data_IF_672620268598
#
_entry.id   IF_672620268598
#
_cell.length_a   1.000
_cell.length_b   1.000
_cell.length_c   1.000
_cell.angle_alpha   90.00
_cell.angle_beta   90.00
_cell.angle_gamma   90.00
#
_symmetry.space_group_name_H-M   'P 1'
#
loop_
_entity.id
_entity.type
_entity.pdbx_description
1 polymer ?
#
# COMPACT_ATOMS: atom_id res chain seq x y z
N UNK A 1 -14.85 -0.71 -31.58
CA UNK A 1 -14.99 -1.06 -30.84
C UNK A 1 -13.54 0.17 -29.67
N UNK A 2 -13.71 0.60 -28.79
CA UNK A 2 -12.88 1.72 -28.24
C UNK A 2 -12.33 0.48 -26.86
N UNK A 3 -11.64 0.04 -26.23
CA UNK A 3 -10.77 -0.88 -26.02
C UNK A 3 -10.61 -0.38 -24.38
N UNK A 4 -12.06 -1.06 -23.72
CA UNK A 4 -12.08 -0.27 -22.08
C UNK A 4 -10.99 -1.90 -21.04
N UNK A 5 -10.87 -1.03 -20.24
CA UNK A 5 -10.30 -2.20 -19.42
C UNK A 5 -11.14 -3.80 -18.87
N UNK A 6 -12.52 -3.39 -19.07
CA UNK A 6 -13.41 -4.20 -18.52
C UNK A 6 -13.16 -5.72 -19.87
N UNK A 7 -13.47 -4.59 -21.28
CA UNK A 7 -13.09 -5.78 -22.70
C UNK A 7 -11.58 -6.40 -22.75
N UNK A 8 -10.64 -6.02 -22.23
CA UNK A 8 -9.43 -6.28 -22.11
C UNK A 8 -8.91 -7.14 -21.15
N UNK A 9 -9.75 -7.14 -19.79
CA UNK A 9 -9.85 -8.70 -18.80
C UNK A 9 -10.77 -9.84 -19.40
N UNK A 10 -11.88 -9.43 -19.94
CA UNK A 10 -12.58 -10.02 -20.84
C UNK A 10 -12.01 -10.87 -21.59
N UNK A 11 -11.28 -10.32 -22.72
CA UNK A 11 -10.58 -10.65 -24.00
C UNK A 11 -9.27 -12.11 -23.00
N UNK A 12 -8.72 -11.14 -22.33
CA UNK A 12 -7.70 -12.25 -21.50
C UNK A 12 -8.27 -13.54 -20.83
N UNK A 13 -9.39 -13.23 -20.19
CA UNK A 13 -10.04 -13.97 -19.51
C UNK A 13 -10.55 -15.48 -20.29
N UNK A 14 -11.10 -14.60 -21.61
CA UNK A 14 -11.23 -16.13 -22.75
C UNK A 14 -9.95 -16.97 -23.05
N UNK A 15 -8.62 -16.09 -23.28
CA UNK A 15 -7.64 -17.11 -23.41
C UNK A 15 -7.30 -17.59 -22.50
N UNK A 16 -7.09 -17.28 -21.03
CA UNK A 16 -7.55 -17.90 -20.81
C UNK A 16 -7.95 -19.26 -20.20
N UNK A 17 -8.95 -19.21 -20.67
CA UNK A 17 -10.34 -20.18 -20.29
C UNK A 17 -9.90 -21.56 -21.72
N UNK A 18 -8.56 -21.19 -22.19
CA UNK A 18 -8.38 -22.23 -23.45
C UNK A 18 -6.89 -23.12 -22.96
N UNK A 19 -6.74 -23.25 -21.43
CA UNK A 19 -5.80 -23.71 -21.18
C UNK A 19 -6.27 -24.61 -20.04
N UNK A 20 -5.71 -25.49 -19.52
CA UNK A 20 -5.46 -26.23 -18.21
C UNK A 20 -5.63 -25.68 -17.27
N UNK A 21 -6.36 -25.00 -16.19
CA UNK A 21 -5.90 -24.28 -14.80
C UNK A 21 -6.87 -24.66 -13.86
N UNK A 22 -6.50 -24.46 -12.18
CA UNK A 22 -7.47 -24.48 -11.29
C UNK A 22 -7.91 -23.56 -10.44
N UNK A 23 -6.94 -22.35 -11.24
CA UNK A 23 -7.32 -20.98 -10.12
C UNK A 23 -6.90 -19.67 -11.76
N UNK A 24 -7.34 -18.93 -11.63
CA UNK A 24 -6.49 -17.84 -12.58
C UNK A 24 -7.07 -16.61 -12.22
N UNK A 25 -6.25 -15.38 -12.25
CA UNK A 25 -6.65 -14.28 -11.78
C UNK A 25 -5.79 -13.00 -13.21
N UNK A 26 -6.81 -11.85 -13.17
CA UNK A 26 -6.54 -10.72 -13.94
C UNK A 26 -6.35 -9.56 -13.35
N UNK A 27 -5.38 -8.72 -13.40
CA UNK A 27 -5.39 -7.64 -12.89
C UNK A 27 -5.41 -6.17 -14.07
N UNK A 28 -5.96 -5.35 -14.48
CA UNK A 28 -5.74 -4.34 -15.10
C UNK A 28 -5.63 -3.18 -13.99
N UNK A 29 -4.37 -2.51 -14.48
CA UNK A 29 -4.05 -1.53 -13.53
C UNK A 29 -3.95 -0.21 -15.02
N UNK A 30 -4.39 0.80 -14.22
CA UNK A 30 -4.03 2.38 -14.93
C UNK A 30 -3.29 3.80 -13.70
N UNK A 31 -2.67 4.17 -13.83
CA UNK A 31 -2.25 4.73 -13.23
C UNK A 31 -1.86 6.84 -14.02
N UNK A 32 -2.42 7.25 -13.19
CA UNK A 32 -1.86 8.92 -13.52
C UNK A 32 -1.29 8.77 -12.05
N UNK A 33 -0.30 9.84 -12.14
CA UNK A 33 0.70 10.53 -11.43
C UNK A 33 1.41 11.72 -11.45
N UNK A 34 1.24 12.48 -10.72
CA UNK A 34 2.11 14.14 -10.71
C UNK A 34 2.64 14.28 -9.02
N UNK A 35 3.97 15.16 -9.11
CA UNK A 35 5.17 14.94 -8.77
C UNK A 35 5.10 16.41 -8.49
N UNK A 36 5.45 17.27 -7.32
CA UNK A 36 5.69 18.57 -7.42
C UNK A 36 6.80 18.83 -6.28
N UNK A 37 7.96 19.06 -6.49
CA UNK A 37 9.53 19.20 -5.47
C UNK A 37 10.02 20.32 -5.50
N UNK A 38 9.46 21.49 -4.48
CA UNK A 38 10.07 22.72 -4.24
C UNK A 38 11.14 22.90 -3.18
N UNK A 39 12.56 23.38 -3.49
CA UNK A 39 13.31 23.49 -2.78
C UNK A 39 13.63 24.87 -2.61
N UNK A 40 13.50 25.32 -1.13
CA UNK A 40 13.95 27.30 -1.17
C UNK A 40 13.00 27.63 -1.51
N UNK A 41 12.26 27.72 -1.56
CA UNK A 41 10.81 28.19 -1.99
C UNK A 41 10.71 28.35 -4.01
N UNK A 42 11.83 27.71 -4.42
CA UNK A 42 12.11 27.72 -6.06
C UNK A 42 11.31 25.72 -6.03
N UNK A 43 10.39 26.02 -7.57
CA UNK A 43 10.17 24.35 -8.09
C UNK A 43 11.40 24.34 -8.77
N UNK A 44 11.63 23.28 -8.55
CA UNK A 44 13.08 21.86 -8.64
C UNK A 44 12.79 20.87 -9.72
N UNK A 45 11.17 20.53 -9.38
CA UNK A 45 10.96 19.14 -9.97
C UNK A 45 9.50 19.18 -9.79
N UNK A 46 9.00 19.08 -11.40
CA UNK A 46 7.67 18.99 -11.94
C UNK A 46 7.61 17.65 -13.06
N UNK A 47 6.96 16.54 -12.42
CA UNK A 47 7.09 15.15 -12.91
C UNK A 47 5.76 14.99 -13.13
N UNK A 48 4.93 14.24 -14.12
CA UNK A 48 3.47 14.03 -14.55
C UNK A 48 3.68 12.73 -15.50
N UNK A 49 3.46 11.89 -15.21
CA UNK A 49 3.25 10.57 -15.90
C UNK A 49 1.57 9.77 -15.91
N UNK A 50 1.05 9.98 -16.85
CA UNK A 50 -0.44 9.58 -17.31
C UNK A 50 -0.67 8.71 -18.67
N UNK A 51 -1.84 8.13 -17.80
CA UNK A 51 -2.45 6.81 -18.78
C UNK A 51 -1.48 5.51 -18.91
N UNK A 52 -1.18 5.11 -17.66
CA UNK A 52 0.40 3.78 -17.69
C UNK A 52 -0.91 2.82 -17.52
N UNK A 53 -0.86 2.04 -18.13
CA UNK A 53 -1.85 1.02 -18.43
C UNK A 53 -0.87 -0.62 -18.75
N UNK A 54 -1.43 -1.34 -17.62
CA UNK A 54 -1.01 -2.30 -18.06
C UNK A 54 -1.92 -3.72 -17.33
N UNK A 55 -1.75 -5.42 -17.61
CA UNK A 55 -2.44 -5.69 -17.34
C UNK A 55 -1.47 -6.93 -16.47
N UNK A 56 -1.76 -7.35 -15.13
CA UNK A 56 -1.01 -9.20 -14.70
C UNK A 56 -2.37 -9.94 -14.75
N UNK A 57 -1.53 -11.17 -15.28
CA UNK A 57 -2.30 -13.03 -15.42
C UNK A 57 -1.46 -13.42 -14.45
N UNK A 58 -2.23 -14.71 -13.74
CA UNK A 58 -1.83 -15.16 -12.71
C UNK A 58 -2.50 -16.42 -12.60
N UNK A 59 -1.70 -17.63 -13.16
CA UNK A 59 -2.42 -19.00 -12.99
C UNK A 59 -2.00 -19.81 -12.44
N UNK A 60 -2.56 -20.64 -11.96
CA UNK A 60 -2.67 -21.39 -10.76
C UNK A 60 -2.56 -22.87 -11.68
N UNK A 61 -1.51 -23.72 -12.39
CA UNK A 61 -1.57 -24.87 -12.95
C UNK A 61 -0.86 -26.17 -11.61
N UNK A 62 -1.22 -27.25 -11.48
CA UNK A 62 -0.99 -28.34 -10.78
C UNK A 62 -0.31 -28.23 -9.83
N UNK A 63 -1.11 -26.95 -8.85
CA UNK A 63 -0.61 -26.84 -7.46
C UNK A 63 0.37 -25.78 -7.66
N UNK A 64 1.47 -25.26 -9.10
CA UNK A 64 1.83 -24.04 -9.28
C UNK A 64 1.35 -22.84 -9.68
N UNK A 65 1.86 -21.93 -9.16
CA UNK A 65 1.44 -20.42 -9.52
C UNK A 65 2.80 -20.11 -10.70
N UNK A 66 2.21 -19.61 -11.86
CA UNK A 66 2.64 -18.86 -12.80
C UNK A 66 1.96 -17.40 -13.16
N UNK A 67 3.53 -16.90 -13.38
CA UNK A 67 2.51 -15.15 -13.26
C UNK A 67 3.34 -14.55 -14.96
N UNK A 68 2.53 -13.64 -15.37
CA UNK A 68 3.32 -13.15 -16.65
C UNK A 68 2.51 -11.50 -16.84
N UNK A 69 3.13 -10.31 -16.90
CA UNK A 69 2.98 -9.06 -16.91
C UNK A 69 3.16 -8.30 -18.40
N UNK A 70 2.41 -7.37 -18.83
CA UNK A 70 2.63 -6.63 -20.07
C UNK A 70 2.02 -4.98 -20.17
N UNK A 71 2.57 -3.95 -20.50
CA UNK A 71 1.77 -3.33 -20.59
C UNK A 71 1.22 -2.75 -22.21
N UNK A 72 1.52 -3.55 -23.16
CA UNK A 72 1.04 -3.98 -24.46
C UNK A 72 0.15 -4.47 -24.53
N UNK A 73 -1.20 -3.92 -24.66
CA UNK A 73 -2.59 -4.34 -24.43
C UNK A 73 -3.21 -4.85 -25.93
N UNK A 74 -2.04 -5.01 -27.02
CA UNK A 74 -2.52 -5.53 -28.41
C UNK A 74 -2.72 -7.54 -27.86
N UNK A 75 -4.08 -7.78 -29.47
CA UNK A 75 -4.83 -8.91 -28.80
C UNK A 75 -3.50 -10.45 -28.76
N UNK A 76 -2.62 -10.14 -29.89
CA UNK A 76 -1.25 -10.69 -30.01
C UNK A 76 -0.70 -11.34 -28.45
N UNK A 77 -0.27 -9.93 -27.77
CA UNK A 77 0.51 -9.89 -26.76
C UNK A 77 -0.28 -10.05 -25.27
N UNK A 78 -1.73 -10.03 -25.37
CA UNK A 78 -2.56 -10.55 -24.56
C UNK A 78 -2.44 -12.30 -24.31
N UNK A 79 -2.66 -12.58 -25.93
CA UNK A 79 -2.26 -14.46 -25.75
C UNK A 79 -0.84 -14.87 -26.08
N UNK A 80 0.21 -14.17 -25.89
CA UNK A 80 1.25 -14.54 -25.43
C UNK A 80 1.53 -14.18 -24.21
N UNK A 81 1.00 -13.24 -23.35
CA UNK A 81 1.18 -12.96 -22.09
C UNK A 81 0.55 -14.42 -21.42
N UNK A 82 -0.90 -14.31 -21.71
CA UNK A 82 -1.51 -15.12 -20.78
C UNK A 82 -1.02 -16.66 -20.34
N UNK A 83 -0.44 -17.37 -22.01
CA UNK A 83 0.17 -18.47 -22.82
C UNK A 83 1.62 -18.80 -21.67
N UNK A 84 2.31 -17.14 -21.31
CA UNK A 84 3.65 -17.10 -21.07
C UNK A 84 3.27 -17.68 -19.24
N UNK A 85 2.08 -17.13 -18.75
CA UNK A 85 1.80 -17.03 -17.45
C UNK A 85 1.36 -18.78 -17.13
N UNK A 86 0.78 -19.80 -18.03
CA UNK A 86 0.00 -20.57 -18.00
C UNK A 86 1.93 -22.11 -18.05
N UNK A 87 2.78 -21.05 -19.30
CA UNK A 87 3.58 -22.23 -19.40
C UNK A 87 4.70 -21.89 -18.20
N UNK A 88 4.36 -21.05 -17.30
CA UNK A 88 5.49 -20.89 -16.04
C UNK A 88 4.84 -21.70 -14.68
N UNK A 89 3.82 -21.18 -14.77
CA UNK A 89 2.86 -22.77 -14.01
C UNK A 89 3.21 -23.93 -14.46
N UNK A 90 2.95 -23.95 -15.54
CA UNK A 90 3.24 -26.00 -16.26
C UNK A 90 4.75 -26.32 -15.36
N UNK A 91 5.71 -25.73 -15.95
CA UNK A 91 7.20 -25.74 -16.02
C UNK A 91 7.54 -25.57 -14.54
N UNK A 92 7.00 -24.74 -14.04
CA UNK A 92 7.60 -24.34 -12.61
C UNK A 92 6.74 -26.12 -11.52
N UNK A 93 5.58 -26.70 -12.26
CA UNK A 93 4.87 -27.80 -11.55
C UNK A 93 5.67 -28.63 -11.38
N UNK A 94 6.73 -29.26 -12.70
CA UNK A 94 7.51 -30.04 -12.40
C UNK A 94 8.53 -30.31 -11.42
N UNK A 95 9.20 -29.15 -10.85
CA UNK A 95 9.84 -29.02 -10.03
C UNK A 95 9.49 -28.98 -8.35
N UNK A 96 7.85 -29.33 -8.34
CA UNK A 96 7.34 -29.03 -6.92
C UNK A 96 6.60 -30.66 -6.76
N UNK A 97 7.34 -30.99 -5.29
CA UNK A 97 6.77 -32.03 -4.76
C UNK A 97 5.56 -31.76 -4.64
N UNK A 98 4.99 -33.54 -4.05
CA UNK A 98 2.86 -33.23 -3.77
C UNK A 98 3.10 -32.55 -2.84
N UNK A 99 4.12 -31.94 -1.54
CA UNK A 99 4.20 -31.30 -0.31
C UNK A 99 3.83 -29.82 -0.57
N UNK A 100 4.96 -29.33 -1.62
CA UNK A 100 4.41 -27.67 -2.16
C UNK A 100 3.94 -27.66 -2.82
N UNK A 101 2.65 -28.64 -3.63
CA UNK A 101 2.03 -27.80 -4.70
C UNK A 101 0.91 -26.95 -3.25
N UNK A 102 0.69 -25.74 -4.29
CA UNK A 102 -0.45 -25.01 -4.03
C UNK A 102 -1.57 -25.52 -3.77
N UNK A 103 -2.76 -25.62 -2.77
CA UNK A 103 -3.98 -25.62 -2.76
C UNK A 103 -4.79 -24.61 -2.20
N UNK A 104 -5.73 -23.91 -2.66
CA UNK A 104 -6.96 -22.58 -2.22
C UNK A 104 -8.14 -23.56 -2.40
N UNK A 105 -9.05 -23.04 -1.17
CA UNK A 105 -10.09 -23.56 -1.33
C UNK A 105 -10.91 -22.35 -2.00
N UNK A 106 -12.33 -22.71 -2.65
CA UNK A 106 -12.68 -22.14 -3.21
C UNK A 106 -13.93 -21.18 -2.33
N UNK A 107 -13.82 -19.81 -3.21
CA UNK A 107 -14.50 -18.93 -2.67
C UNK A 107 -16.02 -18.56 -3.41
N UNK A 108 -16.90 -17.59 -2.75
CA UNK A 108 -18.20 -17.68 -3.44
C UNK A 108 -17.73 -16.00 -4.20
N UNK A 109 -18.00 -15.93 -5.74
CA UNK A 109 -17.66 -14.76 -6.16
C UNK A 109 -18.76 -13.51 -5.81
N UNK A 110 -17.76 -12.30 -5.79
CA UNK A 110 -18.07 -10.85 -5.51
C UNK A 110 -17.99 -10.27 -6.29
N UNK A 111 -18.96 -8.96 -6.67
CA UNK A 111 -18.95 -8.34 -8.01
C UNK A 111 -18.78 -6.92 -6.71
N UNK A 112 -18.09 -6.19 -7.17
CA UNK A 112 -17.75 -5.18 -5.92
C UNK A 112 -17.11 -3.98 -7.21
N UNK A 113 -18.00 -2.52 -6.90
CA UNK A 113 -17.10 -1.63 -7.69
C UNK A 113 -17.46 -0.29 -6.36
N UNK A 114 -16.27 0.58 -6.53
CA UNK A 114 -15.47 1.37 -5.31
C UNK A 114 -15.02 2.46 -6.35
N UNK A 115 -15.66 3.78 -5.95
CA UNK A 115 -14.53 4.67 -6.69
C UNK A 115 -14.61 5.98 -5.10
N UNK A 116 -13.21 6.32 -4.75
CA UNK A 116 -12.95 6.97 -3.89
C UNK A 116 -13.67 8.45 -4.08
N UNK A 117 -14.43 8.81 -2.92
CA UNK A 117 -14.91 10.38 -2.86
C UNK A 117 -13.97 11.31 -2.67
N UNK A 118 -13.89 12.25 -3.45
CA UNK A 118 -13.09 13.02 -3.38
C UNK A 118 -13.54 14.52 -3.67
N UNK A 119 -13.21 15.55 -2.81
CA UNK A 119 -13.64 17.07 -3.38
C UNK A 119 -13.01 18.04 -4.41
N UNK A 120 -11.64 17.92 -4.43
CA UNK A 120 -11.14 18.37 -5.95
C UNK A 120 -10.35 17.76 -6.49
N UNK A 121 -10.88 16.78 -7.66
CA UNK A 121 -9.75 15.94 -8.84
C UNK A 121 -8.35 16.77 -9.06
N UNK A 122 -7.25 16.53 -8.25
CA UNK A 122 -6.12 17.01 -8.90
C UNK A 122 -5.42 16.87 -10.63
N UNK A 123 -6.03 15.80 -10.76
CA UNK A 123 -5.56 15.75 -12.28
C UNK A 123 -6.49 16.33 -13.06
N UNK A 124 -7.72 16.87 -13.02
CA UNK A 124 -8.91 17.81 -13.68
C UNK A 124 -8.04 19.46 -13.42
N UNK A 125 -7.60 20.06 -11.82
CA UNK A 125 -7.86 21.05 -11.52
C UNK A 125 -6.87 22.28 -12.28
N UNK A 126 -7.08 23.00 -12.61
CA UNK A 126 -6.37 24.07 -13.04
C UNK A 126 -4.74 24.31 -12.68
N UNK A 127 -3.54 23.94 -13.99
CA UNK A 127 -2.81 23.67 -13.47
C UNK A 127 -1.68 24.76 -12.57
N UNK A 128 -2.08 26.23 -13.31
CA UNK A 128 -1.33 26.86 -13.05
C UNK A 128 -2.39 27.32 -11.81
N UNK A 129 -3.44 27.47 -11.50
CA UNK A 129 -3.66 27.77 -9.88
C UNK A 129 -3.48 26.40 -9.02
N UNK A 130 -3.64 25.20 -9.57
CA UNK A 130 -2.51 24.18 -8.49
C UNK A 130 -1.21 24.76 -8.37
N UNK A 131 -0.48 25.20 -9.40
CA UNK A 131 1.06 25.62 -9.21
C UNK A 131 0.82 26.73 -8.16
N UNK A 132 0.23 27.74 -8.47
CA UNK A 132 0.36 28.71 -7.52
C UNK A 132 0.01 28.45 -6.13
N UNK A 133 -1.02 27.52 -5.73
CA UNK A 133 -1.08 27.03 -4.49
C UNK A 133 0.24 26.78 -3.71
N UNK A 134 0.55 25.55 -4.02
CA UNK A 134 1.97 24.89 -4.23
C UNK A 134 3.31 25.73 -3.85
N UNK A 135 3.27 26.57 -4.62
CA UNK A 135 4.34 27.61 -4.80
C UNK A 135 4.32 28.83 -3.54
N UNK A 136 3.32 28.97 -3.03
CA UNK A 136 2.62 29.55 -1.85
C UNK A 136 2.97 29.35 -0.70
N UNK A 137 2.58 27.95 -0.69
CA UNK A 137 3.12 27.09 0.48
C UNK A 137 4.78 27.08 0.52
N UNK A 138 5.18 27.10 -0.38
CA UNK A 138 7.04 26.76 -0.90
C UNK A 138 7.61 28.38 -0.56
N UNK A 139 6.93 29.34 -1.04
CA UNK A 139 7.57 30.66 -0.70
C UNK A 139 7.61 30.63 0.62
N UNK A 140 6.72 30.69 1.65
CA UNK A 140 6.29 30.92 2.85
C UNK A 140 7.39 30.12 3.73
N UNK A 141 7.74 29.38 3.47
CA UNK A 141 8.48 28.02 4.13
C UNK A 141 10.23 28.23 3.80
N UNK A 142 10.05 29.50 3.00
CA UNK A 142 11.97 29.55 2.58
C UNK A 142 12.13 30.82 3.18
N UNK A 143 13.30 30.96 3.69
CA UNK A 143 14.02 32.30 4.29
C UNK A 143 13.56 32.63 5.76
N UNK A 144 13.35 31.34 6.68
CA UNK A 144 13.13 31.43 8.28
C UNK A 144 14.79 31.22 8.90
N UNK A 145 15.09 31.88 10.14
CA UNK A 145 16.07 32.28 10.71
C UNK A 145 16.37 30.90 11.40
N UNK A 146 17.95 30.21 11.51
CA UNK A 146 18.51 29.35 11.59
C UNK A 146 18.51 28.14 10.84
N UNK A 147 16.96 27.86 9.92
CA UNK A 147 17.27 26.94 9.12
C UNK A 147 17.94 27.39 7.54
N UNK A 148 18.73 26.47 7.10
CA UNK A 148 19.62 26.42 6.40
C UNK A 148 19.36 25.74 5.14
N UNK A 149 17.99 24.79 5.34
CA UNK A 149 17.46 24.10 3.90
C UNK A 149 16.27 24.12 4.27
N UNK A 150 15.25 23.42 3.30
CA UNK A 150 13.88 23.39 3.42
C UNK A 150 13.53 22.79 1.74
N UNK A 151 12.64 22.06 2.14
CA UNK A 151 11.67 21.88 0.42
C UNK A 151 9.88 21.38 1.05
N UNK A 152 9.04 21.66 0.23
CA UNK A 152 7.79 21.35 -0.28
C UNK A 152 7.89 20.01 -1.07
N UNK A 153 7.00 19.16 -1.42
CA UNK A 153 6.63 18.51 -1.68
C UNK A 153 5.27 18.10 -1.94
N UNK A 154 4.70 17.71 -2.84
CA UNK A 154 3.35 17.20 -3.10
C UNK A 154 3.58 15.99 -4.55
N UNK A 155 3.06 15.02 -3.76
CA UNK A 155 2.69 13.67 -4.56
C UNK A 155 1.04 13.54 -5.03
N UNK A 156 0.43 12.89 -6.34
CA UNK A 156 -0.88 12.68 -6.34
C UNK A 156 -0.78 11.43 -7.01
N UNK A 157 -1.62 10.42 -6.45
CA UNK A 157 -1.70 9.42 -7.22
C UNK A 157 -3.08 8.80 -7.85
N UNK A 158 -3.62 8.68 -8.64
CA UNK A 158 -4.97 8.00 -9.26
C UNK A 158 -4.82 6.82 -9.68
N UNK A 159 -4.90 5.44 -9.13
CA UNK A 159 -5.20 4.28 -9.70
C UNK A 159 -6.64 3.60 -10.16
N UNK A 160 -6.90 3.38 -11.38
CA UNK A 160 -7.93 2.56 -11.35
C UNK A 160 -7.35 1.14 -11.45
N UNK A 161 -7.97 0.13 -11.08
CA UNK A 161 -7.93 -1.50 -11.54
C UNK A 161 -9.03 -1.76 -11.49
N UNK A 162 -9.65 -2.83 -12.33
CA UNK A 162 -10.34 -4.01 -12.88
C UNK A 162 -9.39 -5.15 -12.13
N UNK A 163 -9.87 -5.89 -11.59
CA UNK A 163 -9.52 -7.37 -11.12
C UNK A 163 -10.99 -8.47 -11.29
N UNK A 164 -10.39 -9.63 -11.92
CA UNK A 164 -11.08 -10.70 -12.35
C UNK A 164 -10.25 -11.54 -12.07
N UNK A 165 -11.47 -12.98 -11.33
CA UNK A 165 -11.01 -14.15 -11.40
C UNK A 165 -11.93 -15.60 -12.02
N UNK A 166 -11.36 -16.80 -12.00
CA UNK A 166 -12.26 -17.67 -12.65
C UNK A 166 -13.22 -18.28 -11.65
N UNK A 167 -12.86 -17.56 -10.42
CA UNK A 167 -14.47 -18.24 -10.01
C UNK A 167 -15.75 -16.85 -10.09
N UNK A 168 -15.54 -16.28 -10.75
CA UNK A 168 -16.29 -15.19 -11.05
C UNK A 168 -16.19 -13.86 -10.58
N UNK A 169 -15.28 -13.79 -9.49
CA UNK A 169 -15.02 -12.32 -8.86
C UNK A 169 -14.84 -11.43 -9.12
N UNK A 170 -15.09 -10.47 -9.55
CA UNK A 170 -15.08 -9.08 -10.45
C UNK A 170 -14.58 -7.78 -9.11
N UNK A 171 -14.00 -7.08 -9.27
CA UNK A 171 -13.07 -5.83 -8.44
C UNK A 171 -13.48 -4.72 -9.50
N UNK A 172 -14.04 -3.68 -9.33
CA UNK A 172 -13.65 -1.89 -9.69
C UNK A 172 -13.41 -1.03 -9.66
N UNK A 173 -11.76 -0.10 -8.89
CA UNK A 173 -11.91 0.27 -8.36
C UNK A 173 -11.28 1.98 -8.93
N UNK A 174 -11.58 2.71 -8.22
CA UNK A 174 -10.57 3.91 -8.70
C UNK A 174 -10.06 4.81 -7.26
N UNK A 175 -9.03 4.87 -6.59
CA UNK A 175 -8.38 5.59 -5.72
C UNK A 175 -7.79 6.70 -6.15
N UNK A 176 -7.71 7.27 -4.90
CA UNK A 176 -6.83 8.32 -5.17
C UNK A 176 -6.12 9.16 -4.11
N UNK A 177 -4.84 9.14 -4.22
CA UNK A 177 -3.99 9.57 -3.41
C UNK A 177 -3.04 10.62 -3.20
N UNK A 178 -2.86 11.17 -2.16
CA UNK A 178 -2.67 12.27 -2.28
C UNK A 178 -1.09 12.42 -0.85
N UNK A 179 -0.08 12.91 -0.86
CA UNK A 179 1.17 12.97 -0.28
C UNK A 179 2.09 14.28 -0.22
N UNK A 180 1.19 15.35 0.25
CA UNK A 180 2.07 16.51 0.35
C UNK A 180 3.15 16.12 1.65
N UNK A 181 4.13 16.77 1.91
CA UNK A 181 5.12 17.04 2.86
C UNK A 181 5.84 17.85 3.02
N UNK A 182 6.78 18.65 4.56
CA UNK A 182 7.01 19.97 4.08
C UNK A 182 8.28 19.49 5.18
N UNK A 183 9.54 19.69 4.82
CA UNK A 183 10.46 19.33 6.19
C UNK A 183 11.18 20.85 5.89
N UNK A 184 12.01 20.65 7.02
CA UNK A 184 13.06 21.97 7.40
C UNK A 184 14.32 21.51 8.18
N UNK A 185 15.88 22.19 7.73
CA UNK A 185 16.61 21.17 8.39
C UNK A 185 17.16 23.02 8.97
N UNK A 186 17.37 22.38 10.23
CA UNK A 186 17.95 23.42 11.27
C UNK A 186 19.80 23.75 11.14
N UNK A 187 20.59 24.57 11.89
CA UNK A 187 21.85 24.45 11.56
C UNK A 187 22.19 25.11 12.64
N UNK A 188 23.07 25.50 13.75
CA UNK A 188 24.21 25.99 14.60
C UNK A 188 25.96 26.08 14.41
N UNK A 189 25.66 25.48 13.43
CA UNK A 189 26.92 25.07 12.64
C UNK A 189 28.16 24.09 13.56
N UNK A 190 27.61 23.48 14.39
CA UNK A 190 27.88 22.36 15.53
C UNK A 190 27.34 21.10 14.90
N UNK A 191 25.74 21.23 14.50
CA UNK A 191 25.16 20.01 13.62
C UNK A 191 24.15 20.37 13.47
N UNK A 192 23.24 19.63 12.98
CA UNK A 192 21.80 19.82 12.28
C UNK A 192 20.58 19.05 12.90
N UNK A 193 19.64 19.59 12.73
CA UNK A 193 18.43 18.89 13.68
C UNK A 193 17.34 19.17 11.95
N UNK A 194 16.13 18.35 12.09
CA UNK A 194 15.07 18.39 11.14
C UNK A 194 13.61 18.32 11.91
N UNK A 195 12.84 19.13 11.27
CA UNK A 195 11.70 18.62 11.38
C UNK A 195 10.70 18.64 10.20
N UNK A 196 9.61 18.02 10.31
CA UNK A 196 8.72 17.41 9.40
C UNK A 196 7.06 17.92 9.81
N UNK A 197 6.40 17.97 8.97
CA UNK A 197 5.03 18.11 8.87
C UNK A 197 4.06 17.81 7.35
N UNK A 198 3.14 16.68 7.69
CA UNK A 198 2.42 16.33 8.65
C UNK A 198 3.23 15.03 9.64
N UNK A 199 4.32 14.88 9.40
CA UNK A 199 4.81 14.04 9.76
C UNK A 199 5.35 12.55 8.72
N UNK A 200 6.23 11.78 9.31
CA UNK A 200 6.77 10.34 7.80
C UNK A 200 5.82 9.74 7.26
N UNK A 201 4.21 9.89 7.50
CA UNK A 201 3.40 9.28 7.10
C UNK A 201 2.51 9.97 6.37
N UNK A 202 2.16 10.70 5.56
CA UNK A 202 1.30 12.23 5.38
C UNK A 202 0.61 12.02 3.97
N UNK A 203 0.83 10.46 3.57
CA UNK A 203 0.31 9.78 2.58
C UNK A 203 -1.63 9.92 3.08
N UNK A 204 -2.22 10.06 2.44
CA UNK A 204 -3.56 10.31 2.61
C UNK A 204 -4.84 9.87 1.59
N UNK A 205 -5.74 9.12 1.73
CA UNK A 205 -6.63 8.93 1.17
C UNK A 205 -7.28 10.44 0.46
N UNK A 206 -7.49 11.00 -0.75
CA UNK A 206 -8.29 12.37 -1.11
C UNK A 206 -7.38 12.62 -2.31
N UNK A 207 -8.33 14.13 -2.81
CA UNK A 207 -7.89 14.76 -3.73
C UNK A 207 -6.93 16.11 -3.06
N UNK A 208 -7.10 17.07 -4.04
CA UNK A 208 -6.26 18.56 -3.88
C UNK A 208 -6.43 19.00 -2.42
N UNK A 209 -7.75 18.85 -1.91
CA UNK A 209 -8.37 19.00 -0.59
C UNK A 209 -7.21 18.46 0.29
N UNK A 210 -6.02 17.35 0.41
CA UNK A 210 -5.32 16.92 1.43
C UNK A 210 -4.50 17.81 2.02
N UNK A 211 -4.26 18.59 0.53
CA UNK A 211 -2.92 19.62 0.71
C UNK A 211 -3.66 20.90 1.76
N UNK A 212 -4.94 21.22 1.41
CA UNK A 212 -6.07 21.81 2.21
C UNK A 212 -5.98 21.94 3.76
N UNK A 213 -6.50 20.71 3.79
CA UNK A 213 -6.63 20.11 5.08
C UNK A 213 -5.23 19.93 6.29
N UNK A 214 -4.24 19.63 5.56
CA UNK A 214 -3.23 19.55 6.44
C UNK A 214 -2.62 21.38 6.94
N UNK A 215 -3.31 22.31 6.35
CA UNK A 215 -3.09 23.65 6.65
C UNK A 215 -1.45 24.09 6.94
N UNK A 216 -0.63 23.64 6.12
CA UNK A 216 0.52 23.71 5.96
C UNK A 216 1.33 25.14 6.64
N UNK A 217 0.65 26.34 5.64
CA UNK A 217 1.43 27.71 5.97
C UNK A 217 0.95 28.00 7.38
N UNK A 218 0.18 27.33 8.45
CA UNK A 218 -0.38 27.45 9.65
C UNK A 218 0.98 26.64 10.68
N UNK A 219 1.53 25.79 9.92
CA UNK A 219 2.41 24.75 10.55
C UNK A 219 3.91 25.31 10.61
N UNK A 220 4.02 26.34 9.72
CA UNK A 220 5.67 26.67 9.20
C UNK A 220 6.35 27.30 10.68
N UNK A 221 5.77 27.92 11.38
CA UNK A 221 6.33 28.63 13.01
C UNK A 221 6.83 27.21 13.31
N UNK A 222 6.14 26.47 13.87
CA UNK A 222 5.96 25.22 14.12
C UNK A 222 6.81 24.49 14.14
N UNK A 223 7.29 23.84 12.97
CA UNK A 223 8.69 23.01 12.75
C UNK A 223 9.61 23.71 12.53
N UNK A 224 9.54 25.16 12.16
CA UNK A 224 10.76 26.08 12.66
C UNK A 224 11.57 25.72 13.63
N UNK A 225 10.39 26.56 14.43
CA UNK A 225 10.57 26.60 15.91
C UNK A 225 10.89 25.21 16.20
N UNK A 226 10.66 24.06 16.47
CA UNK A 226 10.63 22.57 16.98
C UNK A 226 12.42 22.58 16.06
N UNK A 227 13.07 22.25 14.67
CA UNK A 227 14.21 22.08 14.03
C UNK A 227 15.11 22.65 15.06
N UNK A 228 14.88 24.14 15.48
CA UNK A 228 15.86 25.02 16.22
C UNK A 228 15.76 24.64 17.57
N UNK A 229 14.94 24.48 18.42
CA UNK A 229 15.07 24.16 19.92
C UNK A 229 15.90 22.68 19.99
N UNK A 230 15.56 21.77 18.62
CA UNK A 230 16.53 20.70 18.90
C UNK A 230 17.71 20.90 18.99
N UNK A 231 17.98 22.04 18.22
CA UNK A 231 20.14 22.03 18.53
C UNK A 231 20.58 21.79 19.46
N UNK A 232 19.73 22.71 20.77
CA UNK A 232 20.15 22.91 22.37
C UNK A 232 19.22 21.89 22.97
N UNK A 233 18.89 20.88 22.67
CA UNK A 233 17.68 20.12 23.24
C UNK A 233 18.86 19.03 24.08
N UNK A 234 18.48 18.76 24.94
CA UNK A 234 19.48 17.72 25.80
C UNK A 234 19.58 16.46 25.95
N UNK A 235 20.11 15.87 25.76
CA UNK A 235 20.34 14.43 25.12
C UNK A 235 19.80 13.39 26.82
N UNK A 236 18.90 12.48 26.40
CA UNK A 236 18.14 11.76 27.38
C UNK A 236 19.93 10.65 27.74
N UNK A 237 19.71 10.56 29.29
CA UNK A 237 20.95 9.98 29.65
C UNK A 237 20.10 8.67 30.15
N UNK A 238 18.80 8.38 30.76
CA UNK A 238 18.03 7.69 31.35
C UNK A 238 18.03 5.91 30.43
N UNK A 239 18.70 5.00 31.20
CA UNK A 239 18.44 3.82 30.37
C UNK A 239 16.98 3.31 29.92
N UNK A 240 15.90 4.03 30.44
CA UNK A 240 14.44 3.18 31.09
C UNK A 240 13.93 4.50 31.33
N UNK A 241 12.76 4.73 30.91
CA UNK A 241 11.23 5.81 31.01
C UNK A 241 10.86 4.93 30.07
N UNK A 242 9.14 5.70 30.75
CA UNK A 242 8.10 5.69 30.18
C UNK A 242 7.64 6.61 29.06
N UNK A 243 7.35 5.89 28.21
CA UNK A 243 7.20 6.52 26.46
C UNK A 243 5.99 7.09 26.43
N UNK A 244 5.23 8.52 25.50
CA UNK A 244 3.98 8.20 25.07
C UNK A 244 4.19 8.55 23.62
N UNK A 245 3.82 7.74 23.12
CA UNK A 245 3.90 7.62 21.63
C UNK A 245 2.67 7.96 21.00
N UNK A 246 2.95 9.54 20.31
CA UNK A 246 1.70 9.80 19.68
C UNK A 246 1.04 8.82 18.28
N UNK A 247 -0.05 9.10 17.82
CA UNK A 247 -0.55 8.43 16.88
C UNK A 247 0.01 7.58 15.69
N UNK A 248 0.76 8.92 15.13
CA UNK A 248 1.62 8.65 13.88
C UNK A 248 2.80 7.29 13.91
N UNK A 249 3.35 7.89 14.98
CA UNK A 249 4.45 6.82 15.45
C UNK A 249 4.32 5.78 15.94
N UNK A 250 2.93 5.46 16.51
CA UNK A 250 2.72 4.10 16.92
C UNK A 250 1.72 3.43 15.99
N UNK A 251 1.41 3.69 14.99
CA UNK A 251 1.17 3.35 14.11
C UNK A 251 2.39 2.57 13.16
N UNK A 252 3.45 3.31 13.40
CA UNK A 252 4.73 2.00 12.66
C UNK A 252 5.05 1.81 13.87
N UNK A 253 4.98 1.55 15.08
CA UNK A 253 5.51 0.73 15.89
C UNK A 253 4.25 -0.69 15.75
N UNK A 254 3.29 -0.52 15.55
CA UNK A 254 2.34 -1.79 15.51
C UNK A 254 2.97 -2.36 14.25
N UNK A 255 2.93 -1.45 13.06
CA UNK A 255 3.40 -2.12 11.74
C UNK A 255 4.65 -3.22 11.90
N UNK A 256 5.35 -2.58 12.88
CA UNK A 256 6.97 -3.36 12.61
C UNK A 256 7.02 -4.48 13.80
N UNK A 257 6.00 -4.17 14.91
CA UNK A 257 6.40 -5.07 16.41
C UNK A 257 5.36 -6.01 15.99
N UNK A 258 4.11 -5.95 15.44
CA UNK A 258 2.94 -6.90 15.18
C UNK A 258 2.53 -6.93 13.88
N UNK A 259 2.25 -6.26 13.09
CA UNK A 259 2.10 -6.29 11.77
C UNK A 259 2.39 -7.45 10.80
N UNK A 260 3.93 -7.05 10.70
CA UNK A 260 4.78 -8.40 9.91
C UNK A 260 5.15 -9.80 10.90
N UNK A 261 5.47 -9.23 12.24
CA UNK A 261 5.10 -10.74 12.63
C UNK A 261 3.80 -11.53 13.17
N UNK A 262 2.57 -11.11 12.41
CA UNK A 262 1.84 -11.71 12.45
C UNK A 262 1.57 -12.25 10.84
N UNK A 263 2.01 -11.34 9.76
CA UNK A 263 1.99 -12.27 8.95
C UNK A 263 2.39 -13.68 8.56
N UNK A 264 1.43 -14.32 8.52
CA UNK A 264 1.91 -16.31 8.65
C UNK A 264 2.20 -16.88 7.39
N UNK A 265 2.31 -16.10 6.41
CA UNK A 265 3.52 -16.76 5.10
C UNK A 265 5.15 -16.75 6.08
N UNK A 266 5.51 -15.95 6.95
CA UNK A 266 6.42 -15.88 7.66
C UNK A 266 6.91 -17.34 8.83
N UNK A 267 5.91 -18.06 9.05
CA UNK A 267 5.81 -18.96 9.66
C UNK A 267 6.45 -20.30 8.78
N UNK A 268 6.11 -20.33 7.53
CA UNK A 268 6.41 -21.44 6.64
C UNK A 268 7.86 -20.67 5.94
N UNK A 269 8.05 -19.54 6.19
CA UNK A 269 9.32 -19.24 5.77
C UNK A 269 9.70 -18.60 4.05
N UNK A 270 8.31 -18.47 3.48
CA UNK A 270 7.72 -17.76 2.13
C UNK A 270 8.30 -15.87 2.14
N UNK A 271 8.23 -15.58 2.78
CA UNK A 271 8.62 -14.49 3.22
C UNK A 271 9.75 -14.01 4.27
N UNK A 272 11.18 -13.86 4.02
CA UNK A 272 12.24 -13.89 4.66
C UNK A 272 13.09 -12.46 3.95
N UNK A 273 12.85 -11.68 3.19
CA UNK A 273 13.41 -10.83 2.43
C UNK A 273 13.05 -9.57 3.54
N UNK A 274 13.57 -8.85 3.74
CA UNK A 274 13.63 -7.56 4.10
C UNK A 274 13.08 -7.81 5.45
N UNK A 275 12.26 -7.92 6.19
CA UNK A 275 11.99 -7.66 7.57
C UNK A 275 11.67 -9.56 8.25
N UNK A 276 12.22 -9.81 7.50
CA UNK A 276 13.22 -11.44 8.26
C UNK A 276 11.83 -12.53 8.99
N UNK A 277 11.87 -13.37 9.25
CA UNK A 277 11.31 -14.13 10.03
C UNK A 277 10.61 -13.74 11.17
N UNK A 278 9.36 -14.46 11.39
CA UNK A 278 8.30 -14.21 12.42
C UNK A 278 8.94 -15.02 13.77
N UNK A 279 9.02 -14.10 15.18
CA UNK A 279 8.92 -14.98 16.42
C UNK A 279 7.60 -16.00 16.38
N UNK A 280 6.11 -15.39 16.11
CA UNK A 280 5.30 -15.59 15.85
C UNK A 280 5.15 -18.01 15.64
N UNK A 281 4.76 -18.30 17.12
CA UNK A 281 4.64 -19.92 16.44
C UNK A 281 2.79 -20.16 16.20
N UNK A 282 2.55 -21.12 15.36
CA UNK A 282 1.42 -21.40 15.13
C UNK A 282 0.18 -21.99 16.83
N UNK A 283 1.27 -22.43 17.88
CA UNK A 283 0.98 -22.36 18.80
C UNK A 283 0.58 -21.86 19.95
N UNK A 284 1.00 -20.58 19.60
CA UNK A 284 0.89 -18.93 20.20
C UNK A 284 -0.51 -18.93 19.97
N UNK A 285 -1.53 -19.09 19.15
CA UNK A 285 -2.64 -18.72 18.57
C UNK A 285 -3.88 -18.84 19.77
N UNK A 286 -4.54 -18.17 20.32
CA UNK A 286 -5.45 -18.25 21.47
C UNK A 286 -4.60 -18.07 23.02
N UNK A 287 -3.20 -18.00 22.89
CA UNK A 287 -2.92 -18.36 23.92
C UNK A 287 -1.80 -17.41 24.78
N UNK A 288 -1.31 -16.74 23.49
CA UNK A 288 -0.14 -15.96 24.37
C UNK A 288 -0.34 -14.34 24.04
N UNK A 289 0.35 -14.27 25.52
CA UNK A 289 0.32 -12.85 25.51
C UNK A 289 0.97 -12.00 25.17
N UNK A 290 0.53 -11.13 24.11
CA UNK A 290 0.93 -10.15 22.99
C UNK A 290 1.16 -8.91 24.12
N UNK A 291 0.51 -8.34 24.96
CA UNK A 291 0.26 -7.23 25.68
C UNK A 291 -0.48 -7.27 27.14
N UNK A 292 -0.75 -5.30 27.36
CA UNK A 292 -1.73 -5.43 28.63
C UNK A 292 -3.39 -6.27 28.18
N UNK A 293 -4.26 -6.22 29.02
CA UNK A 293 -5.46 -6.50 28.98
C UNK A 293 -6.00 -5.38 28.14
N UNK A 294 -5.49 -4.05 28.09
CA UNK A 294 -5.81 -2.97 27.51
C UNK A 294 -5.55 -3.16 25.11
N UNK A 295 -4.76 -3.60 25.01
CA UNK A 295 -4.48 -3.78 23.79
C UNK A 295 -5.19 -4.82 23.08
N UNK A 296 -5.74 -3.93 21.91
CA UNK A 296 -6.62 -4.63 20.59
C UNK A 296 -5.82 -4.31 19.22
N UNK A 297 -5.72 -5.08 18.72
CA UNK A 297 -5.16 -4.71 17.14
C UNK A 297 -6.12 -5.90 16.67
N UNK A 298 -5.68 -4.60 14.91
CA UNK A 298 -6.65 -5.02 14.16
C UNK A 298 -6.51 -5.20 12.70
N UNK A 299 -5.82 -6.07 11.75
CA UNK A 299 -6.00 -5.83 10.16
C UNK A 299 -7.52 -5.45 9.69
N UNK A 300 -7.81 -4.21 9.15
CA UNK A 300 -9.27 -3.70 8.52
C UNK A 300 -9.24 -3.46 7.59
N UNK A 301 -9.44 -4.08 6.52
CA UNK A 301 -9.71 -3.47 4.70
C UNK A 301 -10.58 -3.05 4.23
N UNK A 302 -11.80 -2.65 5.36
CA UNK A 302 -13.06 -2.31 5.03
C UNK A 302 -13.13 -0.61 5.82
N UNK A 303 -11.95 -0.18 5.75
CA UNK A 303 -12.38 1.31 6.46
C UNK A 303 -11.65 2.46 5.19
N UNK A 304 -13.11 2.94 4.45
CA UNK A 304 -13.04 3.36 3.25
C UNK A 304 -12.20 4.90 3.29
N UNK A 305 -11.65 5.48 3.83
CA UNK A 305 -10.56 6.65 4.69
C UNK A 305 -8.97 6.40 4.75
N UNK A 306 -8.85 4.83 4.42
CA UNK A 306 -7.68 4.09 4.67
C UNK A 306 -7.17 3.84 3.66
N UNK A 307 -5.39 4.13 3.57
CA UNK A 307 -5.04 3.69 2.29
C UNK A 307 -5.18 2.38 1.83
N UNK A 308 -4.73 1.67 3.40
CA UNK A 308 -4.95 0.04 2.94
C UNK A 308 -6.56 -0.52 2.38
N UNK A 309 -7.41 0.60 2.39
CA UNK A 309 -8.94 0.03 1.80
C UNK A 309 -9.12 -0.86 0.78
N UNK A 310 -9.66 -1.78 0.71
CA UNK A 310 -9.83 -2.66 -1.15
C UNK A 310 -10.96 -3.64 -0.45
N UNK A 311 -12.24 -3.53 -1.38
CA UNK A 311 -13.21 -4.65 -1.69
C UNK A 311 -12.75 -5.59 -1.49
N UNK A 312 -11.67 -6.40 -2.31
CA UNK A 312 -11.08 -7.79 -2.46
C UNK A 312 -10.05 -7.49 -2.59
N UNK A 313 -9.16 -8.26 -1.62
CA UNK A 313 -7.52 -8.65 -2.19
C UNK A 313 -7.05 -8.86 -3.69
N UNK A 314 -6.17 -9.11 -3.37
CA UNK A 314 -5.17 -9.75 -4.69
C UNK A 314 -5.47 -11.43 -5.66
N UNK A 315 -6.13 -11.92 -4.15
CA UNK A 315 -6.69 -13.36 -4.18
C UNK A 315 -8.14 -13.05 -4.48
N UNK A 316 -8.82 -12.51 -4.56
CA UNK A 316 -10.23 -11.70 -4.75
C UNK A 316 -11.02 -12.25 -3.22
N UNK A 317 -10.23 -12.53 -2.05
CA UNK A 317 -10.79 -12.30 -1.17
C UNK A 317 -11.82 -11.12 -0.59
N UNK A 318 -12.75 -11.21 -0.20
CA UNK A 318 -13.77 -9.97 0.31
C UNK A 318 -12.99 -9.46 1.44
N UNK A 319 -12.75 -7.98 1.09
CA UNK A 319 -12.28 -7.27 2.61
C UNK A 319 -12.87 -7.47 4.07
N UNK A 320 -12.30 -7.30 4.66
CA UNK A 320 -12.79 -7.49 6.28
C UNK A 320 -12.13 -6.92 7.62
N UNK A 321 -12.48 -7.18 8.55
CA UNK A 321 -11.72 -6.89 9.91
C UNK A 321 -11.34 -8.17 10.41
N UNK A 322 -10.15 -8.02 10.97
CA UNK A 322 -9.65 -9.36 11.66
C UNK A 322 -8.45 -9.19 12.65
N UNK A 323 -9.55 -9.48 13.75
CA UNK A 323 -9.00 -9.32 15.10
C UNK A 323 -7.63 -10.19 15.45
N UNK A 324 -6.32 -9.04 15.28
CA UNK A 324 -4.78 -10.09 15.72
C UNK A 324 -4.56 -9.68 17.22
N UNK A 325 -4.54 -8.97 18.20
CA UNK A 325 -4.64 -9.36 19.12
C UNK A 325 -5.94 -8.70 19.86
N UNK A 326 -6.37 -9.27 20.79
CA UNK A 326 -7.92 -8.70 21.71
C UNK A 326 -7.54 -9.05 23.26
N UNK A 327 -7.38 -8.13 24.19
CA UNK A 327 -7.62 -8.22 25.09
C UNK A 327 -6.27 -8.99 25.60
N UNK A 328 -5.10 -8.22 24.97
CA UNK A 328 -3.93 -8.50 25.00
C UNK A 328 -3.66 -9.76 24.67
N UNK A 329 -4.17 -10.64 24.00
CA UNK A 329 -4.12 -12.20 23.39
C UNK A 329 -3.77 -11.77 21.73
N UNK A 330 -3.16 -12.72 21.57
CA UNK A 330 -2.51 -13.15 19.90
C UNK A 330 -3.64 -14.15 19.62
N UNK A 331 -4.39 -13.54 18.34
CA UNK A 331 -5.84 -14.75 18.39
C UNK A 331 -6.27 -14.34 16.68
N UNK A 332 -5.62 -13.84 16.55
CA UNK A 332 -4.94 -13.90 15.04
C UNK A 332 -4.23 -13.45 13.72
N UNK A 333 -4.59 -13.80 12.74
CA UNK A 333 -2.95 -13.71 11.72
C UNK A 333 -3.32 -13.18 10.26
N UNK A 334 -2.29 -12.41 10.06
CA UNK A 334 -2.79 -11.90 8.42
C UNK A 334 -2.64 -13.19 7.23
N UNK A 335 -3.12 -13.62 6.32
CA UNK A 335 -3.18 -14.90 5.41
C UNK A 335 -3.48 -14.32 4.24
N UNK A 336 -3.26 -15.54 3.39
CA UNK A 336 -3.62 -15.37 1.92
C UNK A 336 -4.33 -16.67 2.06
N UNK A 337 -4.91 -17.38 0.71
CA UNK A 337 -5.73 -18.55 0.48
C UNK A 337 -4.82 -19.65 0.66
N UNK A 338 -3.54 -19.49 -0.13
CA UNK A 338 -2.72 -20.35 -0.12
C UNK A 338 -2.17 -20.58 1.20
N UNK A 339 -1.63 -19.66 2.02
CA UNK A 339 -1.51 -19.85 3.42
C UNK A 339 -2.57 -19.63 4.74
N UNK A 340 -4.07 -20.21 4.26
CA UNK A 340 -5.01 -20.13 5.00
C UNK A 340 -5.37 -21.75 5.01
N UNK A 341 -4.93 -22.22 3.57
CA UNK A 341 -5.05 -23.66 3.52
C UNK A 341 -3.95 -24.68 4.06
N UNK A 342 -2.59 -24.03 4.35
CA UNK A 342 -1.83 -24.69 5.41
C UNK A 342 -1.77 -24.29 7.16
N UNK A 343 -2.40 -23.76 7.09
CA UNK A 343 -3.07 -23.71 8.33
C UNK A 343 -4.33 -23.92 8.94
N UNK A 344 -5.36 -24.72 8.45
CA UNK A 344 -6.74 -24.47 8.09
C UNK A 344 -7.50 -23.78 8.85
N UNK A 345 -7.11 -22.88 8.40
CA UNK A 345 -7.94 -21.34 8.70
C UNK A 345 -8.20 -21.04 7.36
N UNK A 346 -9.25 -20.03 7.80
CA UNK A 346 -10.14 -18.91 6.90
C UNK A 346 -9.09 -17.66 6.08
N UNK A 347 -9.01 -17.51 4.87
CA UNK A 347 -8.27 -16.16 4.38
C UNK A 347 -8.76 -14.95 5.07
N UNK A 348 -8.05 -14.10 5.23
CA UNK A 348 -8.07 -13.09 5.97
C UNK A 348 -8.14 -11.39 5.13
N UNK A 349 -7.87 -11.95 3.34
CA UNK A 349 -8.29 -10.38 2.82
C UNK A 349 -7.03 -9.81 2.95
N UNK A 350 -5.38 -10.54 2.95
CA UNK A 350 -4.25 -9.50 3.19
C UNK A 350 -3.22 -9.78 2.46
N UNK A 351 -3.86 -10.92 1.02
CA UNK A 351 -3.09 -11.09 0.13
C UNK A 351 -2.90 -10.19 -0.84
N UNK A 352 -1.60 -8.83 -0.89
CA UNK A 352 -1.29 -7.73 -1.69
C UNK A 352 -0.46 -8.30 -2.21
N UNK A 353 -0.41 -7.77 -3.95
CA UNK A 353 0.19 -8.06 -4.88
C UNK A 353 0.81 -6.92 -6.08
#
# INVERSE_FOLDING_TARGET
MERTPETIVRRASELMGAHPLMFGDIRYIGTDEEDFYFEKGILKTYASVMGQNSIGVRILCDGCWGFAGTNDLSDDTLEHTVKRAHDNAKHGALFKTAAQKVKIAPLPAVNIKHTQKIKTDPFTLDRERKMEKLLAIAKKLDGHNGIVFNYFLAMFNKEYKYYWNTEGTTYESTRYQAMPWMHVIASDGKGIQTRTYPGGMSARVGGFEVVEDFRFEENIEKIVKEANDLLTAPMIEDERADLIIAGGHLALQLHESVGHATEADRIFGMEISYAGKTFVRPEMLGSFRYGSENVNIVSDSTIEEGIGYHGVDDEGVPGRRTDIVKDGILVGMQNSREVAGLMGTEPSSNMKA
#
